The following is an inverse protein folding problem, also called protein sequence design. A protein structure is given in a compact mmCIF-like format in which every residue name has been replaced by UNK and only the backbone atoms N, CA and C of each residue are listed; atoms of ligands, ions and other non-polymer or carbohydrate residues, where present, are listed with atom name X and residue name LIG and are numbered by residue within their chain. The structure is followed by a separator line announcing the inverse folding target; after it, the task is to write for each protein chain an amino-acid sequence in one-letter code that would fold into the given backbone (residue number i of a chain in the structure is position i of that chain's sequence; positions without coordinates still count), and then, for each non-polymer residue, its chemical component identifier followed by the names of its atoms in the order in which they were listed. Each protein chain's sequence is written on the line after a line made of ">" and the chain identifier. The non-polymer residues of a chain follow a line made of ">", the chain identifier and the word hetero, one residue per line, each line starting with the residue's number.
data_IF_441422182612
#
_entry.id   IF_441422182612
#
_cell.length_a   1.000
_cell.length_b   1.000
_cell.length_c   1.000
_cell.angle_alpha   90.00
_cell.angle_beta   90.00
_cell.angle_gamma   90.00
#
_symmetry.space_group_name_H-M   'P 1'
#
loop_
_entity.id
_entity.type
_entity.pdbx_description
1 polymer ?
#
# COMPACT_ATOMS: atom_id res chain seq x y z
N UNK A 1 -4.92 8.11 -19.03
CA UNK A 1 -3.73 7.93 -18.45
C UNK A 1 -3.87 8.62 -17.20
N UNK A 2 -3.75 8.06 -16.22
CA UNK A 2 -4.06 8.11 -14.60
C UNK A 2 -3.25 9.36 -14.22
N UNK A 3 -3.85 10.33 -13.91
CA UNK A 3 -2.81 11.90 -13.66
C UNK A 3 -1.59 11.65 -12.05
N UNK A 4 -2.35 11.05 -11.27
CA UNK A 4 -1.88 10.77 -9.94
C UNK A 4 -0.45 10.09 -10.65
N UNK A 5 -0.03 9.28 -11.57
CA UNK A 5 0.83 7.97 -11.35
C UNK A 5 1.71 8.70 -12.49
N UNK A 6 1.50 10.05 -13.08
CA UNK A 6 2.70 11.01 -13.86
C UNK A 6 3.99 11.69 -12.73
N UNK A 7 3.72 11.81 -11.68
CA UNK A 7 4.45 12.25 -10.76
C UNK A 7 4.56 11.39 -9.63
N UNK A 8 6.05 11.35 -9.13
CA UNK A 8 6.88 10.62 -7.79
C UNK A 8 5.76 10.82 -6.50
N UNK A 9 5.38 11.95 -6.24
CA UNK A 9 4.31 12.45 -5.35
C UNK A 9 4.04 11.21 -4.40
N UNK A 10 2.81 10.24 -5.62
CA UNK A 10 1.96 9.50 -4.45
C UNK A 10 3.29 8.30 -4.18
N UNK A 11 4.31 7.90 -5.05
CA UNK A 11 5.26 6.93 -4.46
C UNK A 11 6.07 7.80 -3.05
N UNK A 12 6.39 8.78 -3.20
CA UNK A 12 7.18 8.94 -1.88
C UNK A 12 6.25 9.05 -0.31
N UNK A 13 4.95 9.08 -0.90
CA UNK A 13 3.21 9.06 0.13
C UNK A 13 3.94 8.04 0.68
N UNK A 14 3.77 6.84 -0.38
CA UNK A 14 3.17 5.47 -0.03
C UNK A 14 4.53 4.94 0.92
N UNK A 15 5.83 5.54 0.57
CA UNK A 15 7.55 4.77 0.80
C UNK A 15 8.07 4.33 -0.44
N UNK A 16 8.06 3.93 -1.23
CA UNK A 16 8.48 3.68 -2.70
C UNK A 16 7.72 2.87 -3.43
N UNK A 17 7.75 2.90 -4.93
CA UNK A 17 7.59 2.18 -5.51
C UNK A 17 6.43 0.67 -5.63
N UNK A 18 7.32 -0.16 -4.84
CA UNK A 18 6.96 -1.79 -4.28
C UNK A 18 5.53 -1.53 -3.37
N UNK A 19 6.43 -0.61 -2.68
CA UNK A 19 4.86 -0.76 -1.50
C UNK A 19 3.56 -0.12 -2.41
N UNK A 20 4.00 0.89 -3.08
CA UNK A 20 2.55 1.52 -3.50
C UNK A 20 1.70 0.87 -4.72
N UNK A 21 2.81 -0.36 -5.67
CA UNK A 21 2.54 -1.67 -6.06
C UNK A 21 1.80 -2.71 -5.41
N UNK A 22 2.10 -2.94 -4.09
CA UNK A 22 1.79 -4.33 -3.10
C UNK A 22 -0.19 -3.89 -2.63
N UNK A 23 0.16 -2.24 -2.42
CA UNK A 23 -0.84 -1.12 -1.72
C UNK A 23 -2.19 -1.17 -2.64
N UNK A 24 -1.91 -0.92 -3.99
CA UNK A 24 -2.94 -1.32 -5.23
C UNK A 24 -3.30 -2.17 -5.60
N UNK A 25 -2.43 -3.27 -5.87
CA UNK A 25 -2.40 -4.62 -6.18
C UNK A 25 -3.86 -5.21 -4.71
N UNK A 26 -3.41 -4.79 -3.64
CA UNK A 26 -3.97 -5.57 -2.52
C UNK A 26 -5.35 -4.87 -2.91
N UNK A 27 -5.49 -3.85 -2.88
CA UNK A 27 -6.77 -3.15 -3.29
C UNK A 27 -7.81 -3.27 -4.31
N UNK A 28 -6.84 -3.36 -5.51
CA UNK A 28 -7.72 -4.32 -6.29
C UNK A 28 -8.29 -5.36 -6.58
N UNK A 29 -7.59 -6.04 -5.68
CA UNK A 29 -8.12 -7.68 -5.59
C UNK A 29 -9.70 -7.63 -4.28
N UNK A 30 -9.74 -6.75 -3.69
CA UNK A 30 -10.61 -6.58 -2.21
C UNK A 30 -12.27 -5.83 -3.50
N UNK A 31 -11.36 -5.12 -4.21
CA UNK A 31 -12.98 -4.21 -4.73
C UNK A 31 -13.22 -5.37 -6.30
N UNK A 32 -12.35 -5.81 -6.83
CA UNK A 32 -13.09 -7.44 -7.51
C UNK A 32 -13.59 -8.53 -6.55
N UNK A 33 -13.55 -8.74 -5.66
CA UNK A 33 -14.32 -9.35 -4.64
C UNK A 33 -15.12 -8.69 -3.99
N UNK A 34 -15.53 -7.79 -4.54
CA UNK A 34 -17.03 -6.51 -4.25
C UNK A 34 -16.89 -5.54 -3.01
N UNK A 35 -15.51 -5.30 -2.44
CA UNK A 35 -16.01 -4.75 -1.57
C UNK A 35 -15.92 -2.97 -1.86
N UNK A 36 -16.96 -2.42 -1.21
CA UNK A 36 -17.41 -1.10 -1.09
C UNK A 36 -16.45 -0.06 -1.20
N UNK A 37 -16.51 0.33 -2.39
CA UNK A 37 -15.41 1.97 -3.03
C UNK A 37 -15.56 2.80 -1.60
N UNK A 38 -14.27 3.51 -1.20
CA UNK A 38 -14.64 4.33 -0.01
C UNK A 38 -14.55 6.30 -0.43
N UNK A 39 -14.11 5.87 -1.54
CA UNK A 39 -14.61 7.19 -2.21
C UNK A 39 -15.75 6.93 -3.49
N UNK A 40 -16.56 7.71 -3.87
CA UNK A 40 -17.31 7.38 -4.97
C UNK A 40 -16.96 7.13 -6.19
N UNK A 41 -17.81 6.49 -6.98
CA UNK A 41 -17.03 5.31 -7.73
C UNK A 41 -17.24 6.55 -9.06
N UNK A 42 -18.26 7.06 -9.61
CA UNK A 42 -18.15 8.11 -10.40
C UNK A 42 -17.62 7.92 -12.38
N UNK A 43 -18.16 6.38 -12.31
CA UNK A 43 -17.92 5.25 -13.24
C UNK A 43 -16.09 5.01 -13.80
N UNK A 44 -16.01 5.31 -12.28
CA UNK A 44 -14.17 4.84 -12.49
C UNK A 44 -14.00 3.64 -12.34
N UNK A 45 -12.90 3.40 -13.08
CA UNK A 45 -12.33 1.71 -12.65
C UNK A 45 -11.99 1.49 -11.65
N UNK A 46 -11.64 0.15 -11.11
CA UNK A 46 -11.00 0.18 -9.91
C UNK A 46 -9.91 0.14 -9.60
N UNK A 47 -9.04 0.63 -10.57
CA UNK A 47 -7.83 1.08 -10.59
C UNK A 47 -7.76 2.44 -10.37
N UNK A 48 -8.84 2.99 -10.55
CA UNK A 48 -8.91 5.00 -10.54
C UNK A 48 -9.59 4.66 -8.99
N UNK A 49 -10.29 4.24 -8.46
CA UNK A 49 -10.91 3.96 -6.96
C UNK A 49 -9.45 3.52 -6.47
N UNK A 50 -8.53 2.89 -6.45
CA UNK A 50 -7.53 2.47 -5.50
C UNK A 50 -6.85 3.70 -5.48
N UNK A 51 -6.42 4.19 -6.61
CA UNK A 51 -5.62 5.36 -6.45
C UNK A 51 -5.79 6.66 -5.58
N UNK A 52 -7.19 6.49 -6.03
CA UNK A 52 -8.09 7.95 -5.19
C UNK A 52 -7.82 7.62 -3.77
N UNK A 53 -8.26 6.67 -3.45
CA UNK A 53 -8.46 6.08 -1.69
C UNK A 53 -7.04 6.23 -1.05
N UNK A 54 -5.68 5.93 -2.07
CA UNK A 54 -4.52 6.24 -1.41
C UNK A 54 -4.29 7.89 -1.66
N UNK A 55 -4.69 8.61 -2.60
CA UNK A 55 -4.34 10.01 -2.59
C UNK A 55 -5.31 10.96 -1.12
N UNK A 56 -6.37 10.35 -1.23
CA UNK A 56 -6.88 10.47 -0.03
C UNK A 56 -7.30 9.75 1.39
N UNK A 57 -5.90 9.32 1.97
CA UNK A 57 -5.23 8.21 2.65
C UNK A 57 -6.46 7.88 3.29
N UNK A 58 -7.37 7.02 2.61
CA UNK A 58 -8.42 6.31 2.95
C UNK A 58 -7.99 4.86 3.20
N UNK A 59 -6.74 4.71 2.43
CA UNK A 59 -6.19 3.52 2.76
C UNK A 59 -4.67 3.51 2.60
N UNK A 60 -3.86 2.71 3.25
CA UNK A 60 -2.80 2.75 3.79
C UNK A 60 -2.22 1.51 4.12
N UNK A 61 -0.68 1.14 3.96
CA UNK A 61 0.16 -0.04 4.52
C UNK A 61 -0.13 0.25 5.87
N UNK A 62 -1.01 -0.63 6.70
CA UNK A 62 -0.20 -0.82 8.47
C UNK A 62 0.90 -1.36 8.50
N UNK A 63 1.80 -1.25 8.62
CA UNK A 63 3.21 -1.60 8.61
C UNK A 63 3.98 -1.48 9.72
N UNK A 64 3.39 -2.24 11.15
CA UNK A 64 3.87 -2.51 12.30
C UNK A 64 5.18 -3.09 12.42
N UNK A 65 6.33 -3.03 12.19
CA UNK A 65 7.30 -3.97 13.03
C UNK A 65 7.37 -4.35 14.10
N UNK A 66 6.92 -4.38 15.33
CA UNK A 66 6.63 -5.30 16.60
C UNK A 66 5.85 -6.55 16.37
N UNK A 67 4.70 -6.27 14.88
CA UNK A 67 4.17 -7.53 14.39
C UNK A 67 5.13 -8.51 13.64
N UNK A 68 6.53 -8.23 13.51
CA UNK A 68 7.46 -9.04 12.62
C UNK A 68 7.40 -10.35 13.64
N UNK A 69 6.62 -11.45 13.42
CA UNK A 69 7.21 -12.64 14.19
C UNK A 69 8.60 -13.14 13.70
N UNK A 70 9.63 -12.90 14.36
CA UNK A 70 10.79 -13.35 13.75
C UNK A 70 10.76 -15.09 14.25
N UNK A 71 11.08 -16.00 13.35
CA UNK A 71 10.68 -16.86 13.43
C UNK A 71 12.26 -17.58 14.47
N UNK A 72 11.99 -18.88 15.00
CA UNK A 72 13.11 -19.34 15.44
C UNK A 72 14.11 -19.53 14.84
N UNK A 73 15.27 -18.78 14.33
CA UNK A 73 16.17 -19.34 13.84
C UNK A 73 16.78 -18.02 12.92
N UNK A 74 16.46 -16.93 13.11
CA UNK A 74 16.48 -15.31 12.20
C UNK A 74 17.14 -14.68 13.85
N UNK A 75 18.71 -15.05 14.32
CA UNK A 75 18.95 -14.51 15.28
C UNK A 75 19.75 -13.29 14.28
N UNK A 76 19.08 -12.19 14.76
CA UNK A 76 20.56 -10.88 14.14
C UNK A 76 21.84 -11.21 14.35
N UNK A 77 22.96 -11.39 14.01
CA UNK A 77 24.11 -11.40 13.95
C UNK A 77 24.78 -10.56 15.32
N UNK A 78 25.09 -10.95 16.26
CA UNK A 78 24.94 -10.33 17.32
C UNK A 78 25.71 -8.75 17.14
N UNK A 79 25.09 -8.01 18.32
CA UNK A 79 26.05 -6.62 18.30
C UNK A 79 27.39 -7.09 18.50
N UNK A 80 28.09 -6.13 18.38
CA UNK A 80 29.67 -6.18 18.43
C UNK A 80 29.78 -5.37 19.98
N UNK A 81 29.69 -5.99 21.34
CA UNK A 81 30.10 -5.71 22.44
C UNK A 81 31.10 -4.88 22.35
N UNK A 82 31.66 -3.65 22.88
CA UNK A 82 32.42 -3.40 23.14
C UNK A 82 33.89 -3.24 22.45
#
# INVERSE_FOLDING_TARGET
>A
MIEALKSDHIVDKVGGRFKLCSLVQRRLLQLMEGARPLVDRNGRSDLEVAIEEILQEKIALDFDPSTLKVGPGLALPGGIDD
#
